data_IF_670171793699
#
_entry.id   IF_670171793699
#
_cell.length_a   1.000
_cell.length_b   1.000
_cell.length_c   1.000
_cell.angle_alpha   90.00
_cell.angle_beta   90.00
_cell.angle_gamma   90.00
#
_symmetry.space_group_name_H-M   'P 1'
#
loop_
_entity.id
_entity.type
_entity.pdbx_description
1 polymer ?
#
# COMPACT_ATOMS: atom_id res chain seq x y z
N UNK A 1 -7.33 6.13 -3.28
CA UNK A 1 -6.42 6.61 -4.06
C UNK A 1 -5.81 5.88 -5.77
N UNK A 2 -5.30 7.07 -6.90
CA UNK A 2 -4.86 6.16 -8.19
C UNK A 2 -3.74 5.90 -8.23
N UNK A 3 -3.43 5.12 -9.18
CA UNK A 3 -2.56 4.42 -9.65
C UNK A 3 -1.21 5.13 -9.53
N UNK A 4 -1.47 6.53 -10.10
CA UNK A 4 0.13 7.82 -9.98
C UNK A 4 0.48 8.22 -9.08
N UNK A 5 -0.89 8.03 -8.29
CA UNK A 5 -0.45 8.74 -6.54
C UNK A 5 0.36 7.62 -6.05
N UNK A 6 0.06 6.60 -6.01
CA UNK A 6 0.72 5.32 -5.61
C UNK A 6 1.94 4.91 -6.10
N UNK A 7 2.25 5.50 -7.34
CA UNK A 7 3.59 5.20 -7.89
C UNK A 7 4.31 6.70 -7.35
N UNK A 8 3.90 7.84 -7.45
CA UNK A 8 4.98 8.72 -6.69
C UNK A 8 5.37 8.38 -5.08
N UNK A 9 3.76 7.63 -4.16
CA UNK A 9 5.03 7.43 -2.42
C UNK A 9 5.60 6.18 -3.00
N UNK A 10 5.34 4.88 -3.92
CA UNK A 10 6.60 4.24 -4.15
C UNK A 10 7.75 4.70 -4.38
N UNK A 11 7.94 5.87 -5.14
CA UNK A 11 9.21 6.57 -5.50
C UNK A 11 9.93 7.16 -4.72
N UNK A 12 9.28 7.70 -3.56
CA UNK A 12 9.45 8.21 -2.40
C UNK A 12 10.44 7.44 -1.78
N UNK A 13 9.47 6.02 -1.08
CA UNK A 13 10.42 4.88 -0.38
C UNK A 13 11.18 4.08 -1.21
N UNK A 14 11.73 4.30 -2.14
CA UNK A 14 12.71 3.66 -2.97
C UNK A 14 12.34 2.35 -3.86
N UNK A 15 10.46 2.35 -3.83
CA UNK A 15 10.40 1.31 -4.38
C UNK A 15 9.94 1.14 -5.92
N UNK A 16 10.30 0.38 -6.57
CA UNK A 16 10.15 0.23 -8.23
C UNK A 16 8.72 -0.31 -8.49
N UNK A 17 7.75 0.22 -8.96
CA UNK A 17 6.99 0.00 -9.53
C UNK A 17 6.35 -1.49 -10.46
N UNK A 18 7.75 -1.01 -11.68
CA UNK A 18 7.55 -2.12 -12.78
C UNK A 18 6.00 -2.03 -13.62
N UNK A 19 6.02 -3.63 -13.52
CA UNK A 19 4.58 -4.50 -13.60
C UNK A 19 3.84 -4.58 -12.89
N UNK A 20 4.05 -4.13 -11.57
CA UNK A 20 3.29 -4.36 -10.08
C UNK A 20 1.70 -4.16 -10.47
N UNK A 21 0.80 -4.82 -9.92
CA UNK A 21 -0.68 -4.37 -9.69
C UNK A 21 -1.04 -3.57 -8.51
N UNK A 22 -1.74 -2.58 -8.43
CA UNK A 22 -2.29 -1.39 -7.58
C UNK A 22 -1.71 -2.48 -6.33
N UNK A 23 -2.28 -3.54 -5.48
CA UNK A 23 -2.06 -4.37 -4.80
C UNK A 23 -0.59 -4.49 -4.86
N UNK A 24 -0.02 -5.02 -4.90
CA UNK A 24 1.43 -5.96 -5.22
C UNK A 24 2.08 -4.01 -4.62
N UNK A 25 1.85 -3.16 -5.21
CA UNK A 25 2.51 -1.92 -5.25
C UNK A 25 2.27 -1.82 -3.77
N UNK A 26 1.10 -1.45 -3.46
CA UNK A 26 1.24 -1.02 -2.12
C UNK A 26 1.83 -1.83 -0.96
N UNK A 27 1.70 -3.37 -0.94
CA UNK A 27 2.21 -3.78 -0.34
C UNK A 27 3.75 -3.80 -0.24
N UNK A 28 4.50 -3.83 -1.28
CA UNK A 28 5.58 -3.60 -1.37
C UNK A 28 6.23 -2.01 -0.79
N UNK A 29 5.39 -0.94 -1.04
CA UNK A 29 5.63 0.35 -0.18
C UNK A 29 5.64 -0.12 1.69
N UNK A 30 4.48 -0.89 2.01
CA UNK A 30 4.28 -1.04 3.50
C UNK A 30 5.34 -1.79 3.80
N UNK A 31 5.82 -2.49 3.23
CA UNK A 31 6.90 -3.67 3.10
C UNK A 31 8.41 -2.06 3.52
N UNK A 32 8.34 -1.80 2.52
CA UNK A 32 9.39 -0.55 2.65
C UNK A 32 9.23 0.25 3.69
N UNK A 33 8.09 0.82 4.09
CA UNK A 33 7.81 1.44 5.50
C UNK A 33 8.40 0.81 6.58
N UNK A 34 8.31 -0.54 6.16
CA UNK A 34 8.79 -1.64 7.74
C UNK A 34 7.11 -2.02 8.27
N UNK A 35 6.26 -1.89 7.71
CA UNK A 35 4.88 -1.95 7.63
C UNK A 35 4.30 -3.49 7.66
N UNK A 36 3.47 -3.95 8.22
CA UNK A 36 2.87 -5.36 7.55
C UNK A 36 2.50 -4.93 6.09
N UNK A 37 2.42 -5.66 5.50
CA UNK A 37 1.70 -5.58 3.74
C UNK A 37 0.35 -6.43 3.63
N UNK A 38 -0.48 -5.83 4.54
CA UNK A 38 -1.47 -5.77 4.65
C UNK A 38 -2.73 -5.57 3.79
N UNK A 39 -2.18 -4.71 2.62
CA UNK A 39 -3.07 -4.40 1.52
C UNK A 39 -3.86 -5.27 0.99
N UNK A 40 -5.11 -5.35 1.32
CA UNK A 40 -6.31 -6.15 0.60
C UNK A 40 -5.85 -7.37 1.07
N UNK A 41 -5.79 -7.66 1.93
CA UNK A 41 -5.41 -9.16 2.89
C UNK A 41 -6.38 -9.60 3.46
N UNK A 42 -7.89 -8.68 3.45
CA UNK A 42 -8.74 -9.13 3.95
C UNK A 42 -8.89 -9.31 5.65
N UNK A 43 -8.30 -8.30 6.30
CA UNK A 43 -7.94 -7.98 7.43
C UNK A 43 -8.34 -6.52 8.03
N UNK A 44 -8.70 -5.82 6.97
CA UNK A 44 -9.52 -4.60 6.87
C UNK A 44 -10.28 -4.15 7.95
N UNK A 45 -10.77 -5.09 8.23
CA UNK A 45 -12.25 -4.99 9.47
C UNK A 45 -11.50 -5.13 10.95
N UNK A 46 -10.93 -5.95 10.93
CA UNK A 46 -9.75 -5.57 12.47
C UNK A 46 -8.44 -5.21 12.41
N UNK A 47 -7.97 -4.49 11.13
CA UNK A 47 -7.10 -3.75 11.42
C UNK A 47 -6.96 -2.53 12.71
N UNK A 48 -7.85 -1.67 12.73
CA UNK A 48 -8.22 -0.49 13.77
C UNK A 48 -7.28 0.61 12.99
N UNK A 49 -6.14 0.70 11.97
CA UNK A 49 -5.14 1.45 11.72
C UNK A 49 -6.13 2.53 11.20
N UNK A 50 -6.74 3.70 11.73
CA UNK A 50 -7.42 4.75 10.97
C UNK A 50 -6.57 5.85 10.25
N UNK A 51 -5.12 5.79 10.30
CA UNK A 51 -4.23 7.11 9.74
C UNK A 51 -3.28 6.42 8.99
N UNK A 52 -3.99 4.88 8.60
CA UNK A 52 -3.88 4.30 7.11
C UNK A 52 -3.72 4.86 6.37
N UNK A 53 -3.06 5.34 5.07
CA UNK A 53 -2.55 6.17 4.56
C UNK A 53 -3.57 5.33 2.95
N UNK A 54 -3.82 4.41 3.19
CA UNK A 54 -4.39 3.14 2.21
C UNK A 54 -5.69 2.62 2.43
N UNK A 55 -5.93 3.11 3.60
CA UNK A 55 -7.13 2.54 4.11
C UNK A 55 -8.72 2.67 3.35
N UNK A 56 -8.39 3.94 2.98
CA UNK A 56 -9.85 4.17 1.67
C UNK A 56 -9.59 3.29 0.90
N UNK A 57 -9.10 2.49 -0.37
CA UNK A 57 -8.41 1.18 -0.84
C UNK A 57 -8.45 0.02 -0.28
N UNK A 58 -8.50 -0.26 0.94
CA UNK A 58 -8.11 -1.58 1.50
C UNK A 58 -9.66 -1.66 1.59
N UNK A 59 -9.40 -3.42 1.34
CA UNK A 59 -10.79 -4.28 1.30
C UNK A 59 -10.09 -5.66 1.50
#
# INVERSE_FOLDING_TARGET
>A
MKMDDIKEVARKQGVKAGKMKKADLIRAIQAAEGNPACFESGTADQCGQDACLWREDCR
#
